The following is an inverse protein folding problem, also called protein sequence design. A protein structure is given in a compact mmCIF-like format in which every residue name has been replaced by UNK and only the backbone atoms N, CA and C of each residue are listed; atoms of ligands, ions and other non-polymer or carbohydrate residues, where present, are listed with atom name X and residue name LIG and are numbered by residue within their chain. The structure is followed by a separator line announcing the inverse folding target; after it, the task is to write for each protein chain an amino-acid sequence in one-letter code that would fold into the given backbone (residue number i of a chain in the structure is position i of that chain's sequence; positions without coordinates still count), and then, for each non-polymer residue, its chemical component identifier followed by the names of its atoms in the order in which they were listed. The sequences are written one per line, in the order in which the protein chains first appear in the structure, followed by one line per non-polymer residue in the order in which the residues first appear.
data_IF_360952218775
#
_entry.id   IF_360952218775
#
_cell.length_a   1.000
_cell.length_b   1.000
_cell.length_c   1.000
_cell.angle_alpha   90.00
_cell.angle_beta   90.00
_cell.angle_gamma   90.00
#
_symmetry.space_group_name_H-M   'P 1'
#
loop_
_entity.id
_entity.type
_entity.pdbx_description
1 polymer ?
#
# COMPACT_ATOMS: atom_id res chain seq x y z
N UNK A 1 8.88 32.46 -28.70
CA UNK A 1 7.42 31.73 -28.99
C UNK A 1 7.53 31.00 -27.39
N UNK A 2 7.75 31.61 -26.49
CA UNK A 2 7.79 31.25 -24.71
C UNK A 2 6.61 31.80 -24.08
N UNK A 3 5.41 32.12 -24.16
CA UNK A 3 4.31 32.40 -23.16
C UNK A 3 3.56 31.61 -22.76
N UNK A 4 2.60 30.58 -24.14
CA UNK A 4 1.89 29.44 -24.03
C UNK A 4 2.19 28.72 -23.49
N UNK A 5 3.16 28.37 -23.31
CA UNK A 5 3.59 26.96 -22.17
C UNK A 5 3.84 27.03 -20.83
N UNK A 6 3.49 28.27 -20.10
CA UNK A 6 3.83 28.59 -18.86
C UNK A 6 2.13 29.02 -18.62
N UNK A 7 1.43 29.46 -19.11
CA UNK A 7 -0.17 29.39 -18.27
C UNK A 7 -1.04 27.94 -18.41
N UNK A 8 -0.83 26.96 -19.33
CA UNK A 8 -1.21 25.44 -19.36
C UNK A 8 -0.72 25.07 -18.21
N UNK A 9 0.52 24.93 -18.03
CA UNK A 9 1.31 24.54 -16.84
C UNK A 9 0.76 24.87 -15.50
N UNK A 10 0.76 26.59 -15.55
CA UNK A 10 -0.03 26.92 -14.33
C UNK A 10 -1.40 26.23 -14.08
N UNK A 11 -1.92 26.90 -14.97
CA UNK A 11 -3.80 25.69 -14.63
C UNK A 11 -3.42 24.51 -14.84
N UNK A 12 -2.55 24.04 -15.20
CA UNK A 12 -2.02 22.43 -14.80
C UNK A 12 -2.39 22.04 -12.98
N UNK A 13 -1.22 22.47 -12.93
CA UNK A 13 -0.81 22.75 -11.53
C UNK A 13 -2.09 23.27 -10.14
N UNK A 14 -2.88 24.34 -10.65
CA UNK A 14 -3.81 24.60 -9.92
C UNK A 14 -4.84 23.48 -10.07
N UNK A 15 -5.50 22.69 -11.01
CA UNK A 15 -6.39 21.86 -10.54
C UNK A 15 -5.96 20.75 -9.90
N UNK A 16 -4.22 20.23 -10.00
CA UNK A 16 -3.50 19.10 -9.49
C UNK A 16 -3.09 19.73 -8.49
N UNK A 17 -3.89 19.59 -7.19
CA UNK A 17 -3.48 19.93 -5.74
C UNK A 17 -4.36 18.41 -4.83
N UNK A 18 -3.16 17.53 -5.25
CA UNK A 18 -3.14 16.20 -4.43
C UNK A 18 -3.29 16.66 -2.79
N UNK A 19 -2.44 17.17 -2.69
CA UNK A 19 -2.24 17.74 -0.76
C UNK A 19 -3.26 18.60 -0.55
N UNK A 20 -3.97 18.12 -0.14
CA UNK A 20 -5.11 18.85 0.85
C UNK A 20 -4.13 20.31 1.78
N UNK A 21 -4.96 21.63 1.70
CA UNK A 21 -4.15 22.50 2.66
C UNK A 21 -4.50 21.99 4.21
N UNK A 22 -4.17 21.27 4.91
CA UNK A 22 -4.43 20.75 6.08
C UNK A 22 -4.93 22.77 6.98
N UNK A 23 -6.04 23.10 7.20
CA UNK A 23 -5.91 24.13 7.99
C UNK A 23 -6.70 23.74 9.20
N UNK A 24 -6.54 23.80 10.24
CA UNK A 24 -6.69 23.90 11.60
C UNK A 24 -6.31 22.44 12.03
N UNK A 25 -5.80 21.62 12.05
CA UNK A 25 -5.45 20.35 11.95
C UNK A 25 -4.86 20.14 13.49
N UNK A 26 -4.49 20.95 14.28
CA UNK A 26 -3.92 20.92 15.39
C UNK A 26 -4.90 21.15 16.64
N UNK A 27 -6.25 21.76 16.41
CA UNK A 27 -7.33 22.18 16.92
C UNK A 27 -8.23 20.29 16.56
N UNK A 28 -8.24 20.20 15.15
CA UNK A 28 -9.09 18.78 15.54
C UNK A 28 -8.25 17.87 15.91
N UNK A 29 -6.39 17.84 15.94
CA UNK A 29 -6.40 16.77 16.97
C UNK A 29 -6.47 17.16 18.45
N UNK A 30 -6.49 18.23 18.89
CA UNK A 30 -6.99 18.57 20.43
C UNK A 30 -7.93 18.16 20.61
N UNK A 31 -9.10 17.50 20.09
CA UNK A 31 -10.23 17.39 20.35
C UNK A 31 -10.32 15.60 20.17
N UNK A 32 -9.44 15.05 19.96
CA UNK A 32 -9.21 13.56 19.82
C UNK A 32 -8.66 13.07 20.85
N UNK A 33 -9.15 11.56 21.05
CA UNK A 33 -8.54 11.05 22.22
C UNK A 33 -6.88 10.53 21.66
N UNK A 34 -6.23 10.59 23.04
CA UNK A 34 -4.56 10.26 23.01
C UNK A 34 -4.29 8.85 22.17
N UNK A 35 -3.09 8.86 21.89
CA UNK A 35 -2.90 7.35 21.51
C UNK A 35 -2.91 6.54 22.00
N UNK A 36 -2.70 5.33 21.85
CA UNK A 36 -2.95 4.39 23.22
C UNK A 36 -1.67 3.50 22.60
N UNK A 37 -0.98 4.08 23.89
CA UNK A 37 0.63 3.77 23.68
C UNK A 37 0.62 2.09 24.64
N UNK A 38 -0.08 1.36 25.06
CA UNK A 38 -0.31 0.60 26.19
C UNK A 38 0.66 -0.48 25.77
N UNK A 39 0.52 -0.80 24.20
CA UNK A 39 0.77 -2.39 23.70
C UNK A 39 -0.02 -2.74 24.11
N UNK A 40 -1.02 -2.61 24.16
CA UNK A 40 -1.99 -3.82 24.68
C UNK A 40 -1.98 -5.50 23.54
N UNK A 41 -2.67 -6.22 23.73
CA UNK A 41 -2.17 -7.61 23.09
C UNK A 41 -3.75 -7.11 21.91
N UNK A 42 -3.05 -7.56 20.47
CA UNK A 42 -4.57 -7.31 19.50
C UNK A 42 -5.70 -8.90 20.18
N UNK A 43 -6.26 -7.85 20.45
CA UNK A 43 -7.40 -8.82 20.52
C UNK A 43 -8.21 -9.71 19.76
N UNK A 44 -8.31 -11.10 19.96
CA UNK A 44 -8.54 -11.93 19.22
C UNK A 44 -10.24 -12.85 19.49
N UNK A 45 -11.87 -11.82 18.77
CA UNK A 45 -12.67 -12.61 19.17
C UNK A 45 -12.87 -13.53 18.34
N UNK A 46 -14.37 -14.26 18.55
CA UNK A 46 -14.77 -15.19 17.53
C UNK A 46 -15.43 -14.34 16.42
N UNK A 47 -15.73 -15.65 15.17
CA UNK A 47 -16.30 -14.83 14.36
C UNK A 47 -17.55 -14.41 14.39
N UNK A 48 -17.52 -13.35 13.61
CA UNK A 48 -18.81 -12.32 13.84
C UNK A 48 -19.80 -13.26 13.46
N UNK A 49 -20.57 -13.96 12.70
CA UNK A 49 -21.31 -14.69 12.36
C UNK A 49 -21.46 -16.30 12.32
N UNK A 50 -20.92 -17.01 13.81
CA UNK A 50 -21.19 -18.22 14.09
C UNK A 50 -22.30 -19.02 13.33
N UNK A 51 -23.68 -18.78 13.33
CA UNK A 51 -24.54 -19.55 12.16
C UNK A 51 -24.68 -19.51 11.04
N UNK A 52 -23.85 -19.13 10.07
CA UNK A 52 -24.07 -18.30 9.03
C UNK A 52 -23.75 -20.02 8.16
N UNK A 53 -24.67 -20.28 7.17
CA UNK A 53 -24.68 -21.22 6.30
C UNK A 53 -24.33 -20.84 4.82
N UNK A 54 -23.80 -21.83 4.13
CA UNK A 54 -23.27 -21.47 2.57
C UNK A 54 -25.22 -20.98 1.88
N UNK A 55 -24.84 -19.71 1.71
CA UNK A 55 -25.95 -19.51 0.99
C UNK A 55 -26.62 -18.19 1.58
N UNK A 56 -26.60 -18.41 2.69
CA UNK A 56 -26.86 -16.92 3.41
C UNK A 56 -26.76 -15.66 3.30
N UNK A 57 -25.69 -15.32 2.17
CA UNK A 57 -25.56 -14.38 1.64
C UNK A 57 -24.58 -12.95 2.73
N UNK A 58 -25.31 -11.98 2.65
CA UNK A 58 -24.52 -10.89 4.30
C UNK A 58 -25.62 -10.49 5.65
N UNK A 59 -25.28 -11.11 6.61
CA UNK A 59 -25.92 -10.77 7.48
C UNK A 59 -26.44 -9.20 7.35
N UNK A 60 -27.58 -9.32 7.97
CA UNK A 60 -28.49 -8.16 7.94
C UNK A 60 -28.73 -7.34 6.67
N UNK A 61 -28.63 -8.63 5.65
CA UNK A 61 -29.01 -8.30 4.13
C UNK A 61 -30.48 -7.20 4.26
N UNK A 62 -30.25 -5.73 4.00
CA UNK A 62 -31.40 -4.89 3.88
C UNK A 62 -32.01 -5.01 2.02
N UNK A 63 -33.04 -5.83 1.50
CA UNK A 63 -33.35 -5.74 0.51
C UNK A 63 -33.60 -4.62 -0.27
N UNK A 64 -34.15 -3.18 0.74
CA UNK A 64 -34.56 -1.86 0.53
C UNK A 64 -33.64 -1.37 0.44
N UNK A 65 -32.04 -1.25 0.78
CA UNK A 65 -31.13 -0.63 1.04
C UNK A 65 -31.24 0.51 -0.30
N UNK A 66 -30.09 1.45 0.25
CA UNK A 66 -30.02 2.24 -0.83
C UNK A 66 -29.43 2.27 -2.12
N UNK A 67 -30.06 2.72 -2.98
CA UNK A 67 -29.32 2.04 -4.19
C UNK A 67 -28.03 2.93 -4.99
N UNK A 68 -27.43 1.72 -5.53
CA UNK A 68 -25.75 2.31 -5.92
C UNK A 68 -25.96 3.43 -6.80
N UNK A 69 -25.12 4.28 -6.92
CA UNK A 69 -25.31 4.96 -8.31
C UNK A 69 -24.12 4.94 -9.02
N UNK A 70 -24.27 4.85 -10.32
CA UNK A 70 -23.48 4.74 -11.13
C UNK A 70 -22.32 5.99 -11.21
N UNK A 71 -20.90 5.72 -11.44
CA UNK A 71 -19.60 7.03 -11.64
C UNK A 71 -19.10 6.52 -12.62
N UNK A 72 -19.29 7.47 -13.61
CA UNK A 72 -18.36 7.45 -14.57
C UNK A 72 -16.99 8.04 -14.50
N UNK A 73 -16.02 7.05 -14.69
CA UNK A 73 -14.47 8.16 -14.01
C UNK A 73 -13.88 9.17 -14.88
N UNK A 74 -14.60 8.91 -16.66
CA UNK A 74 -14.03 10.08 -17.43
C UNK A 74 -15.55 10.83 -17.53
N UNK A 75 -16.22 11.07 -17.07
CA UNK A 75 -17.15 12.27 -17.07
C UNK A 75 -16.61 13.79 -16.99
N UNK A 76 -16.56 14.31 -18.71
CA UNK A 76 -16.26 15.35 -18.88
C UNK A 76 -16.22 16.84 -17.30
N UNK A 77 -17.25 16.56 -16.55
CA UNK A 77 -17.40 17.43 -15.64
C UNK A 77 -16.70 16.73 -14.08
N UNK A 78 -16.31 15.54 -14.27
CA UNK A 78 -15.57 15.61 -12.91
C UNK A 78 -13.93 15.68 -12.77
N UNK A 79 -13.52 16.03 -11.53
CA UNK A 79 -11.99 16.76 -11.80
C UNK A 79 -11.32 14.89 -11.13
N UNK A 80 -10.19 14.83 -11.93
CA UNK A 80 -9.59 13.69 -11.58
C UNK A 80 -9.02 13.16 -9.94
N UNK A 81 -8.82 14.65 -9.61
CA UNK A 81 -8.88 14.47 -8.07
C UNK A 81 -9.73 13.60 -7.53
N UNK A 82 -11.04 13.52 -7.92
CA UNK A 82 -11.85 12.98 -7.45
C UNK A 82 -11.79 11.36 -7.74
N UNK A 83 -11.35 10.75 -8.63
CA UNK A 83 -11.05 9.61 -8.87
C UNK A 83 -10.26 9.17 -7.94
N UNK A 84 -9.18 9.74 -7.51
CA UNK A 84 -7.72 9.63 -6.40
C UNK A 84 -8.59 9.43 -5.33
N UNK A 85 -9.34 10.56 -4.73
CA UNK A 85 -9.89 10.57 -3.92
C UNK A 85 -11.01 9.47 -3.11
N UNK A 86 -11.77 9.11 -4.43
CA UNK A 86 -12.85 7.75 -4.35
C UNK A 86 -12.28 6.41 -4.44
N UNK A 87 -10.81 6.47 -4.72
CA UNK A 87 -10.24 4.86 -5.14
C UNK A 87 -9.40 4.61 -3.66
N UNK A 88 -8.53 6.15 -3.24
CA UNK A 88 -7.92 5.41 -1.82
C UNK A 88 -9.20 5.77 -0.76
N UNK A 89 -10.18 5.88 -0.35
CA UNK A 89 -11.26 6.08 0.51
C UNK A 89 -11.46 4.55 0.22
N UNK A 90 -12.30 3.95 -0.92
CA UNK A 90 -12.87 2.94 -1.34
C UNK A 90 -11.63 1.81 -0.94
N UNK A 91 -10.75 1.60 -1.94
CA UNK A 91 -9.80 0.81 -1.46
C UNK A 91 -8.70 1.19 -0.22
N UNK A 92 -9.64 0.26 0.78
CA UNK A 92 -8.72 0.34 1.88
C UNK A 92 -8.83 -0.85 3.17
N UNK A 93 -7.95 -0.68 3.56
CA UNK A 93 -7.17 -0.78 4.47
C UNK A 93 -6.01 -1.40 2.95
N UNK A 94 -4.73 -0.30 2.82
CA UNK A 94 -3.87 -0.74 1.71
C UNK A 94 -2.52 -0.24 2.81
N UNK A 95 -1.63 -2.03 1.89
CA UNK A 95 -0.70 -2.09 2.87
C UNK A 95 0.46 -1.29 2.48
N UNK A 96 1.40 -0.58 3.37
CA UNK A 96 2.54 0.59 3.19
C UNK A 96 3.73 -0.21 2.66
N UNK A 97 3.66 -0.31 1.07
CA UNK A 97 5.54 -0.57 1.01
C UNK A 97 6.45 0.60 1.33
N UNK A 98 7.52 0.45 2.02
CA UNK A 98 8.12 1.43 2.34
C UNK A 98 9.54 0.76 1.89
N UNK A 99 10.05 1.62 1.05
CA UNK A 99 11.11 1.02 -0.09
C UNK A 99 12.25 2.16 -0.06
N UNK A 100 13.20 1.38 0.14
CA UNK A 100 14.45 1.64 -0.11
C UNK A 100 15.22 1.66 -1.05
N UNK A 101 16.22 2.28 -1.73
CA UNK A 101 16.49 2.05 -3.33
C UNK A 101 18.09 2.87 -3.37
N UNK A 102 18.71 2.80 -3.97
CA UNK A 102 20.19 3.67 -4.25
C UNK A 102 20.23 4.50 -5.41
N UNK A 103 20.87 5.50 -5.89
CA UNK A 103 20.65 6.31 -7.12
C UNK A 103 21.45 5.23 -8.05
N UNK A 104 21.50 5.66 -9.19
CA UNK A 104 22.29 4.66 -10.54
C UNK A 104 23.30 5.76 -11.09
N UNK A 105 23.29 7.37 -10.61
CA UNK A 105 23.99 8.26 -11.55
C UNK A 105 25.44 8.25 -10.59
N UNK A 106 26.01 7.60 -10.28
CA UNK A 106 27.18 7.25 -9.56
C UNK A 106 27.43 8.03 -7.92
N UNK A 107 26.65 9.11 -7.60
CA UNK A 107 26.52 9.68 -6.60
C UNK A 107 25.83 8.60 -5.19
N UNK A 108 25.43 7.79 -5.13
CA UNK A 108 25.06 6.42 -4.40
C UNK A 108 24.00 7.04 -3.20
N UNK A 109 23.39 8.09 -3.88
CA UNK A 109 22.55 8.64 -2.40
C UNK A 109 21.18 7.32 -2.32
N UNK A 110 21.14 7.72 -1.46
CA UNK A 110 20.48 6.51 -0.61
C UNK A 110 18.78 7.48 -0.63
N UNK A 111 17.95 6.68 -1.07
CA UNK A 111 16.13 7.14 -1.03
C UNK A 111 15.58 5.73 0.56
N UNK A 112 14.43 6.77 1.11
CA UNK A 112 13.60 5.96 1.55
C UNK A 112 11.73 6.54 1.79
N UNK A 113 11.59 5.66 0.74
CA UNK A 113 9.52 6.49 0.92
C UNK A 113 8.80 5.29 0.68
N UNK A 114 7.42 6.02 1.44
CA UNK A 114 6.17 5.16 1.62
C UNK A 114 5.46 4.87 0.14
N UNK A 115 4.93 3.73 -0.16
CA UNK A 115 3.91 3.32 -1.11
C UNK A 115 2.69 2.33 -0.67
N UNK A 116 1.35 3.33 -1.19
CA UNK A 116 0.58 2.63 -0.51
C UNK A 116 -0.31 1.72 -1.55
N UNK A 117 0.20 1.72 -2.72
CA UNK A 117 -0.38 1.20 -4.17
C UNK A 117 1.03 0.23 -4.28
N UNK A 118 0.67 -1.04 -2.88
CA UNK A 118 1.92 -2.01 -3.02
C UNK A 118 0.57 -3.10 -2.47
N UNK A 119 1.41 -4.34 -3.47
CA UNK A 119 0.60 -5.75 -2.88
C UNK A 119 1.94 -7.17 -2.84
N UNK A 120 1.47 -7.95 -2.92
CA UNK A 120 2.56 -9.14 -2.87
C UNK A 120 1.51 -9.80 -4.38
N UNK A 121 2.37 -10.59 -5.04
CA UNK A 121 1.69 -10.76 -6.39
C UNK A 121 1.64 -12.24 -6.14
N UNK A 122 2.68 -12.92 -6.00
CA UNK A 122 2.95 -14.88 -5.88
C UNK A 122 3.99 -14.93 -4.36
N UNK A 123 3.66 -16.21 -4.11
CA UNK A 123 4.67 -16.88 -3.12
C UNK A 123 5.57 -18.23 -3.68
N UNK A 124 5.42 -18.04 -5.07
CA UNK A 124 6.50 -19.04 -5.61
C UNK A 124 6.59 -18.53 -7.27
N UNK A 125 7.56 -17.96 -7.58
CA UNK A 125 8.67 -17.03 -6.91
C UNK A 125 7.96 -16.14 -5.64
N UNK A 126 8.51 -15.62 -4.91
CA UNK A 126 7.77 -14.52 -4.26
C UNK A 126 7.81 -13.10 -5.15
N UNK A 127 6.84 -12.44 -4.97
CA UNK A 127 6.78 -11.80 -6.39
C UNK A 127 5.26 -10.40 -5.70
N UNK A 128 6.29 -9.37 -5.58
CA UNK A 128 5.69 -8.24 -5.10
C UNK A 128 5.64 -7.07 -6.32
N UNK A 129 4.48 -6.19 -6.50
CA UNK A 129 3.73 -5.04 -7.13
C UNK A 129 4.03 -3.94 -6.32
N UNK A 130 4.61 -2.65 -7.53
CA UNK A 130 4.43 -0.97 -6.92
C UNK A 130 4.17 -0.35 -7.56
N UNK A 131 3.34 0.69 -7.26
CA UNK A 131 2.24 1.19 -8.35
C UNK A 131 3.35 2.55 -8.50
N UNK A 132 3.12 3.37 -8.77
CA UNK A 132 3.91 4.92 -9.49
C UNK A 132 2.89 5.96 -10.09
N UNK A 133 2.20 6.44 -9.14
CA UNK A 133 1.29 7.61 -10.20
C UNK A 133 2.07 8.65 -10.81
N UNK A 134 1.59 8.91 -11.67
CA UNK A 134 1.81 9.88 -12.39
C UNK A 134 1.67 12.08 -11.58
N UNK A 135 2.69 12.60 -11.86
CA UNK A 135 2.47 13.57 -10.73
C UNK A 135 2.79 14.92 -11.74
N UNK A 136 2.47 16.16 -11.58
CA UNK A 136 2.54 17.25 -12.26
C UNK A 136 4.08 17.44 -11.83
N UNK A 137 4.01 18.80 -13.64
CA UNK A 137 5.94 18.67 -12.96
C UNK A 137 7.04 18.54 -13.95
N UNK A 138 6.44 17.60 -15.30
CA UNK A 138 7.45 17.25 -16.17
C UNK A 138 7.82 16.09 -16.04
N UNK A 139 8.59 15.50 -16.46
CA UNK A 139 9.54 14.02 -16.77
C UNK A 139 10.06 14.34 -15.51
N UNK A 140 10.01 14.37 -14.67
CA UNK A 140 10.59 14.35 -12.64
C UNK A 140 9.78 13.40 -12.09
N UNK A 141 10.04 12.29 -12.73
CA UNK A 141 9.45 10.79 -11.76
C UNK A 141 9.67 11.02 -10.36
N UNK A 142 9.11 10.14 -9.08
CA UNK A 142 9.72 10.32 -8.14
C UNK A 142 10.94 9.47 -8.08
N UNK A 143 12.17 9.70 -7.24
CA UNK A 143 13.55 9.34 -7.16
C UNK A 143 13.47 7.76 -7.25
N UNK A 144 12.36 7.51 -6.17
CA UNK A 144 12.48 5.71 -5.81
C UNK A 144 11.95 5.33 -7.35
N UNK A 145 11.12 5.35 -8.66
CA UNK A 145 10.73 5.04 -9.49
C UNK A 145 12.22 4.99 -10.07
N UNK A 146 12.82 6.05 -10.35
CA UNK A 146 13.95 6.66 -10.85
C UNK A 146 14.95 5.24 -10.78
N UNK A 147 15.63 5.30 -9.72
CA UNK A 147 16.38 4.07 -8.78
C UNK A 147 16.09 2.82 -9.12
N UNK A 148 14.57 2.27 -9.04
CA UNK A 148 14.46 1.25 -9.55
C UNK A 148 14.92 0.68 -10.96
N UNK A 149 14.50 1.44 -11.85
CA UNK A 149 14.75 1.36 -13.44
C UNK A 149 16.55 1.42 -13.62
N UNK A 150 17.04 1.75 -13.26
CA UNK A 150 18.55 2.54 -13.12
C UNK A 150 19.03 1.36 -12.60
N UNK A 151 19.00 0.87 -11.36
CA UNK A 151 19.52 -0.19 -9.97
C UNK A 151 19.20 -1.06 -10.37
N UNK A 152 17.61 -1.24 -10.67
CA UNK A 152 17.24 -3.07 -10.43
C UNK A 152 17.41 -3.61 -8.79
N UNK A 153 17.28 -2.38 -7.82
CA UNK A 153 17.41 -3.03 -6.76
C UNK A 153 16.63 -2.58 -5.77
N UNK A 154 16.26 -2.99 -4.48
CA UNK A 154 15.77 -2.12 -3.26
C UNK A 154 15.51 -3.17 -2.31
N UNK A 155 14.74 -2.60 -1.42
CA UNK A 155 14.01 -3.27 0.13
C UNK A 155 12.92 -2.78 0.36
N UNK A 156 12.14 -3.57 0.57
CA UNK A 156 10.86 -3.23 0.85
C UNK A 156 10.71 -4.15 2.39
N UNK A 157 9.97 -2.86 3.28
CA UNK A 157 10.08 -3.01 4.04
C UNK A 157 8.80 -3.06 5.22
N UNK A 158 8.42 -3.77 6.29
CA UNK A 158 7.19 -3.36 6.70
C UNK A 158 6.89 -2.64 7.80
N UNK A 159 6.11 -1.40 8.14
CA UNK A 159 5.96 -0.39 8.73
C UNK A 159 4.92 -0.95 9.95
N UNK A 160 5.60 -0.70 10.99
CA UNK A 160 4.74 -1.13 12.14
C UNK A 160 4.38 0.30 12.47
N UNK A 161 3.31 0.23 14.00
CA UNK A 161 2.63 1.35 14.24
C UNK A 161 3.32 2.89 14.80
N UNK A 162 4.50 1.98 15.73
CA UNK A 162 6.21 2.98 16.25
C UNK A 162 6.43 3.73 15.10
N UNK A 163 6.74 3.40 13.90
CA UNK A 163 7.41 3.88 13.14
C UNK A 163 6.74 4.83 11.78
N UNK A 164 5.71 5.04 12.40
CA UNK A 164 4.75 5.91 12.01
C UNK A 164 4.95 7.33 11.22
N UNK A 165 5.31 8.39 12.87
CA UNK A 165 6.00 9.62 12.39
C UNK A 165 7.48 9.80 11.38
N UNK A 166 8.00 8.60 11.41
CA UNK A 166 9.51 8.75 10.66
C UNK A 166 9.43 8.36 9.24
N UNK A 167 8.00 7.36 8.85
CA UNK A 167 7.94 7.05 7.77
C UNK A 167 7.05 8.06 7.13
N UNK A 168 6.16 9.04 7.69
CA UNK A 168 5.55 9.80 6.95
C UNK A 168 6.65 11.44 6.85
N UNK A 169 7.55 11.23 8.06
CA UNK A 169 8.48 12.41 7.61
C UNK A 169 9.22 11.69 6.32
N UNK A 170 9.43 10.53 5.61
CA UNK A 170 9.77 10.35 4.06
C UNK A 170 9.05 10.65 3.23
N UNK A 171 7.47 11.01 2.94
CA UNK A 171 6.55 11.46 2.26
C UNK A 171 6.69 12.81 1.72
N UNK A 172 7.94 13.71 2.16
CA UNK A 172 8.02 15.06 2.05
C UNK A 172 8.33 15.56 0.48
N UNK A 173 8.15 16.56 -0.03
CA UNK A 173 8.67 16.75 -1.46
C UNK A 173 10.52 17.07 -0.89
N UNK A 174 11.15 16.35 -0.82
CA UNK A 174 12.68 16.25 0.06
C UNK A 174 12.67 16.83 -2.05
N UNK A 175 14.02 17.90 -2.28
CA UNK A 175 14.94 17.90 -3.07
C UNK A 175 15.27 16.43 -3.84
N UNK A 176 16.23 16.89 -4.83
CA UNK A 176 16.55 15.36 -5.23
C UNK A 176 18.37 15.17 -4.59
N UNK A 177 18.64 14.18 -4.53
CA UNK A 177 19.99 14.17 -3.33
C UNK A 177 19.98 14.53 -2.12
N UNK A 178 18.85 14.99 -1.91
CA UNK A 178 18.40 14.66 0.08
C UNK A 178 18.27 13.93 0.06
N UNK A 179 18.74 12.21 1.08
CA UNK A 179 18.51 11.46 1.69
C UNK A 179 16.93 11.22 2.90
N UNK A 180 16.29 10.88 2.45
CA UNK A 180 15.15 10.78 3.73
C UNK A 180 15.82 9.93 4.73
N UNK A 181 16.85 9.16 5.13
CA UNK A 181 17.34 8.51 5.63
C UNK A 181 17.36 9.53 7.04
N UNK A 182 18.31 10.37 6.56
CA UNK A 182 19.07 11.49 7.44
C UNK A 182 17.67 12.20 7.83
N UNK A 183 16.23 12.53 7.54
CA UNK A 183 15.30 13.33 7.49
C UNK A 183 14.38 12.59 8.53
N UNK A 184 14.18 11.27 8.55
CA UNK A 184 13.24 10.13 9.35
C UNK A 184 14.56 9.76 10.68
N UNK A 185 15.55 9.52 10.34
CA UNK A 185 15.92 9.30 12.06
C UNK A 185 15.76 7.72 12.34
N UNK A 186 15.79 7.13 11.14
CA UNK A 186 15.80 5.68 10.98
C UNK A 186 17.02 5.33 10.87
N UNK A 187 17.15 3.63 11.29
CA UNK A 187 18.47 3.31 10.80
C UNK A 187 18.90 2.09 9.90
N UNK A 188 20.19 2.50 9.25
CA UNK A 188 20.32 1.39 8.11
C UNK A 188 21.05 0.20 8.65
N UNK A 189 20.28 -1.02 8.43
CA UNK A 189 20.78 -2.18 8.07
C UNK A 189 21.37 -2.95 6.74
N UNK A 190 22.44 -3.58 6.78
CA UNK A 190 22.61 -4.39 5.70
C UNK A 190 21.83 -5.37 5.40
N UNK A 191 21.82 -5.39 4.06
CA UNK A 191 21.39 -6.11 3.00
C UNK A 191 22.51 -7.33 2.59
N UNK A 192 22.12 -8.88 1.99
CA UNK A 192 22.76 -9.47 1.20
C UNK A 192 22.97 -9.59 0.27
N UNK A 193 22.29 -9.33 -0.99
CA UNK A 193 21.63 -9.95 -2.21
C UNK A 193 21.47 -8.11 -2.80
N UNK A 194 21.25 -7.63 -2.20
CA UNK A 194 21.33 -6.25 -3.10
C UNK A 194 21.61 -5.31 -2.43
N UNK A 195 22.22 -3.85 -2.96
CA UNK A 195 22.68 -2.46 -2.30
C UNK A 195 21.79 -1.66 -1.58
N UNK A 196 20.56 -1.51 -1.60
CA UNK A 196 19.99 -0.64 -0.63
C UNK A 196 19.66 -1.52 0.69
N UNK A 197 20.32 -0.37 1.98
CA UNK A 197 19.81 -1.24 3.34
C UNK A 197 18.63 -1.22 3.86
N UNK A 198 18.22 -2.04 4.38
CA UNK A 198 17.30 -2.16 5.12
C UNK A 198 16.75 -1.62 6.39
N UNK A 199 15.66 -1.07 6.99
CA UNK A 199 15.34 -0.57 7.97
C UNK A 199 15.41 -1.55 9.07
N UNK A 200 16.35 -0.78 9.90
CA UNK A 200 16.66 -1.79 11.27
C UNK A 200 15.35 -2.22 12.26
N UNK A 201 14.40 -0.86 12.29
CA UNK A 201 13.08 -1.17 13.01
C UNK A 201 12.68 -1.42 12.21
N UNK A 202 12.41 -2.71 11.49
CA UNK A 202 11.26 -3.13 10.20
C UNK A 202 11.26 -4.73 11.04
N UNK A 203 9.97 -4.88 11.38
CA UNK A 203 9.97 -6.04 12.11
C UNK A 203 10.17 -7.12 10.86
N UNK A 204 9.88 -6.80 9.33
CA UNK A 204 10.18 -7.75 8.07
C UNK A 204 10.76 -6.86 6.95
N UNK A 205 11.92 -7.41 6.17
CA UNK A 205 12.16 -6.54 5.18
C UNK A 205 12.37 -7.70 4.18
N UNK A 206 12.74 -7.19 3.12
CA UNK A 206 12.97 -7.97 1.47
C UNK A 206 13.44 -7.42 0.98
N UNK A 207 14.48 -7.98 0.29
CA UNK A 207 15.26 -7.88 -0.28
C UNK A 207 14.84 -7.84 -2.20
N UNK A 208 14.36 -7.01 -2.88
CA UNK A 208 14.05 -7.37 -4.09
C UNK A 208 14.96 -6.95 -5.46
N UNK A 209 14.84 -7.78 -6.42
CA UNK A 209 15.25 -7.57 -7.84
C UNK A 209 14.16 -6.94 -8.88
N UNK A 210 14.12 -6.15 -9.78
CA UNK A 210 13.35 -5.50 -10.02
C UNK A 210 13.09 -6.82 -11.58
N UNK A 211 12.15 -7.13 -11.90
CA UNK A 211 11.79 -7.91 -12.66
C UNK A 211 11.10 -7.35 -14.30
N UNK A 212 10.27 -6.16 -14.46
CA UNK A 212 9.89 -5.75 -15.57
C UNK A 212 9.46 -4.34 -14.62
N UNK A 213 9.12 -3.49 -16.16
CA UNK A 213 8.59 -2.38 -15.57
C UNK A 213 7.72 -1.76 -16.80
N UNK A 214 6.19 -1.13 -16.08
CA UNK A 214 5.10 -1.30 -17.21
C UNK A 214 4.58 0.40 -16.86
N UNK A 215 5.29 0.94 -17.84
CA UNK A 215 4.32 2.84 -18.30
C UNK A 215 3.09 2.93 -18.71
N UNK A 216 2.82 3.55 -18.35
CA UNK A 216 1.28 3.91 -18.69
C UNK A 216 1.36 5.46 -19.14
N UNK A 217 0.98 6.00 -20.58
CA UNK A 217 1.39 7.42 -21.16
C UNK A 217 0.36 7.84 -21.75
N UNK A 218 -1.24 7.12 -21.32
CA UNK A 218 -2.52 7.27 -22.03
C UNK A 218 -2.59 8.90 -21.21
N UNK A 219 -2.10 9.58 -20.20
CA UNK A 219 -2.63 10.65 -19.12
C UNK A 219 -3.34 11.75 -20.36
N UNK A 220 -4.29 11.98 -19.64
CA UNK A 220 -4.85 12.79 -20.33
C UNK A 220 -4.46 14.34 -19.94
N UNK A 221 -3.67 15.01 -19.91
CA UNK A 221 -3.41 15.75 -19.21
C UNK A 221 -1.86 15.78 -19.83
N UNK A 222 -1.50 17.07 -20.60
CA UNK A 222 0.06 17.18 -20.86
C UNK A 222 0.97 18.09 -19.71
N UNK A 223 2.04 17.13 -19.28
CA UNK A 223 3.17 17.81 -18.29
C UNK A 223 3.03 17.12 -17.18
N UNK A 224 2.19 15.51 -17.31
CA UNK A 224 2.44 14.63 -15.98
C UNK A 224 3.38 13.88 -16.35
N UNK A 225 4.39 13.46 -15.46
CA UNK A 225 5.20 12.74 -15.27
C UNK A 225 4.55 10.91 -15.79
N UNK A 226 5.50 10.38 -16.23
CA UNK A 226 5.18 9.21 -16.57
C UNK A 226 4.69 8.14 -15.25
N UNK A 227 3.04 7.20 -15.44
CA UNK A 227 2.62 6.65 -14.38
C UNK A 227 3.43 5.31 -14.84
N UNK A 228 3.68 4.38 -14.03
CA UNK A 228 3.63 3.23 -13.79
C UNK A 228 3.90 1.90 -12.81
N UNK A 229 4.39 0.93 -13.22
CA UNK A 229 3.99 -0.37 -12.05
C UNK A 229 5.69 -0.86 -12.54
N UNK A 230 6.06 -1.01 -11.14
CA UNK A 230 7.34 -2.01 -11.38
C UNK A 230 6.76 -3.42 -10.63
N UNK A 231 7.42 -4.64 -10.97
CA UNK A 231 7.15 -5.93 -10.75
C UNK A 231 8.12 -6.06 -9.81
N UNK A 232 8.89 -6.83 -8.77
CA UNK A 232 9.81 -7.14 -8.18
C UNK A 232 9.99 -8.49 -7.63
N UNK A 233 10.75 -9.03 -7.52
CA UNK A 233 11.20 -10.40 -7.67
C UNK A 233 11.96 -10.32 -6.33
N UNK A 234 11.87 -11.54 -4.77
CA UNK A 234 12.52 -11.58 -3.58
C UNK A 234 13.51 -12.22 -3.90
N UNK A 235 14.72 -11.70 -3.83
CA UNK A 235 15.75 -12.44 -3.29
C UNK A 235 16.35 -12.59 -1.70
N UNK A 236 15.97 -12.15 -0.98
CA UNK A 236 16.11 -12.57 0.71
C UNK A 236 14.75 -12.18 1.09
N UNK A 237 14.90 -12.82 2.67
CA UNK A 237 13.44 -12.33 3.39
C UNK A 237 14.27 -11.75 4.68
N UNK A 238 14.28 -10.76 5.93
CA UNK A 238 14.64 -10.95 7.13
C UNK A 238 13.55 -10.69 7.69
N UNK A 239 13.81 -11.29 8.82
CA UNK A 239 12.51 -11.39 10.27
C UNK A 239 13.18 -10.86 11.47
N UNK A 240 12.98 -10.49 12.60
CA UNK A 240 13.12 -10.03 13.83
C UNK A 240 13.06 -11.18 14.40
N UNK A 241 13.78 -11.91 15.16
CA UNK A 241 13.95 -13.39 15.22
C UNK A 241 12.52 -13.45 16.84
N UNK A 242 12.55 -12.98 17.48
CA UNK A 242 11.05 -12.55 19.12
C UNK A 242 10.09 -12.38 17.75
N UNK A 243 9.84 -12.01 16.76
CA UNK A 243 8.24 -11.90 16.00
C UNK A 243 7.88 -13.32 14.96
N UNK A 244 8.59 -14.12 14.79
CA UNK A 244 8.49 -15.10 14.21
C UNK A 244 8.52 -16.78 15.00
N UNK A 245 7.55 -17.54 14.69
CA UNK A 245 7.40 -18.72 14.96
C UNK A 245 8.75 -19.84 14.64
N UNK A 246 8.43 -20.93 14.85
CA UNK A 246 9.94 -21.36 14.72
C UNK A 246 10.31 -21.85 13.37
N UNK A 247 9.21 -22.20 12.46
CA UNK A 247 9.83 -22.53 11.23
C UNK A 247 9.81 -21.44 10.49
N UNK A 248 10.14 -20.23 11.20
CA UNK A 248 10.14 -19.18 10.10
C UNK A 248 9.06 -19.19 8.84
N UNK A 249 8.08 -18.97 9.67
CA UNK A 249 6.46 -19.15 8.24
C UNK A 249 5.41 -18.18 8.87
N UNK A 250 5.58 -17.71 10.16
CA UNK A 250 4.55 -17.01 10.68
C UNK A 250 5.37 -15.87 11.65
N UNK A 251 4.74 -14.08 11.38
CA UNK A 251 4.79 -13.26 11.82
C UNK A 251 4.07 -13.21 12.97
N UNK A 252 4.06 -13.42 14.12
CA UNK A 252 3.68 -12.76 15.10
C UNK A 252 3.10 -10.76 15.42
N UNK A 253 1.97 -10.88 14.79
CA UNK A 253 0.91 -9.84 14.71
C UNK A 253 1.04 -8.80 16.12
N UNK A 254 1.60 -8.95 16.89
CA UNK A 254 1.29 -8.34 18.44
C UNK A 254 2.58 -7.79 18.14
N UNK A 255 3.76 -8.17 17.53
CA UNK A 255 5.16 -7.53 17.79
C UNK A 255 5.29 -6.68 15.94
N UNK A 256 4.29 -7.27 14.93
CA UNK A 256 4.26 -6.44 13.72
C UNK A 256 3.74 -4.81 14.11
N UNK A 257 2.74 -5.29 14.92
CA UNK A 257 1.79 -3.72 14.66
C UNK A 257 1.72 -3.33 13.80
N UNK A 258 0.68 -3.80 12.38
CA UNK A 258 1.15 -3.08 10.99
C UNK A 258 0.34 -2.01 10.92
N UNK A 259 0.71 -1.06 10.33
CA UNK A 259 -0.71 -0.36 9.56
C UNK A 259 -1.08 -0.27 8.10
N UNK A 260 -2.09 0.14 8.08
CA UNK A 260 -2.89 -0.12 6.85
C UNK A 260 -3.61 2.12 6.45
N UNK A 261 -2.81 1.79 5.14
CA UNK A 261 -3.01 3.19 5.05
C UNK A 261 -4.78 3.93 4.54
N UNK A 262 -5.42 4.56 5.28
CA UNK A 262 -6.87 4.74 4.82
C UNK A 262 -6.95 5.67 3.60
N UNK A 263 -7.56 6.46 3.50
CA UNK A 263 -8.81 7.67 2.49
C UNK A 263 -8.12 8.55 3.65
N UNK A 264 -7.55 9.60 2.30
CA UNK A 264 -7.34 10.75 2.85
C UNK A 264 -5.77 10.83 3.89
N UNK A 265 -6.07 11.08 4.67
CA UNK A 265 -4.67 11.18 5.79
C UNK A 265 -4.54 10.26 6.89
N UNK A 266 -5.30 9.16 6.78
CA UNK A 266 -5.81 8.42 7.83
C UNK A 266 -5.47 7.26 7.31
N UNK A 267 -4.88 6.69 8.89
CA UNK A 267 -3.90 5.30 8.95
C UNK A 267 -5.04 4.30 10.05
N UNK A 268 -4.97 3.34 9.75
CA UNK A 268 -5.76 2.31 10.68
C UNK A 268 -5.05 1.54 11.09
N UNK A 269 -5.13 1.54 12.73
CA UNK A 269 -4.19 0.24 13.59
C UNK A 269 -5.42 -1.03 13.73
N UNK A 270 -4.27 -2.68 13.20
CA UNK A 270 -5.22 -3.65 13.36
C UNK A 270 -4.90 -3.93 15.24
N UNK A 271 -5.85 -3.46 15.63
CA UNK A 271 -6.52 -4.07 17.50
C UNK A 271 -7.27 -5.05 17.69
N UNK A 272 -7.68 -5.46 16.97
CA UNK A 272 -8.36 -6.46 16.89
C UNK A 272 -8.84 -7.39 15.51
N UNK A 273 -8.57 -8.82 15.83
CA UNK A 273 -8.72 -9.58 14.82
C UNK A 273 -9.35 -10.75 14.95
N UNK A 274 -9.88 -11.67 13.64
CA UNK A 274 -10.71 -13.39 13.99
C UNK A 274 -10.55 -14.25 12.94
N UNK A 275 -10.62 -15.18 13.38
CA UNK A 275 -9.73 -16.12 12.25
C UNK A 275 -10.94 -17.14 11.94
N UNK A 276 -11.45 -17.60 10.31
CA UNK A 276 -11.70 -17.86 9.60
C UNK A 276 -11.18 -19.34 8.55
N UNK A 277 -10.82 -20.74 8.76
CA UNK A 277 -10.48 -21.19 8.18
C UNK A 277 -10.84 -21.66 7.19
N UNK A 278 -9.76 -22.07 6.15
CA UNK A 278 -10.34 -21.82 4.38
C UNK A 278 -10.44 -23.33 4.36
N UNK A 279 -11.59 -23.79 4.28
CA UNK A 279 -12.35 -25.02 3.71
C UNK A 279 -12.19 -25.61 2.35
N UNK A 280 -12.27 -27.10 2.29
CA UNK A 280 -11.57 -27.73 1.26
C UNK A 280 -13.01 -28.02 0.26
N UNK A 281 -13.67 -27.84 -0.82
CA UNK A 281 -14.79 -28.54 -1.25
C UNK A 281 -14.98 -29.79 -1.15
N UNK A 282 -14.27 -30.63 -0.93
CA UNK A 282 -14.72 -32.35 -1.05
C UNK A 282 -15.21 -32.74 0.26
N UNK A 283 -14.56 -32.10 0.95
CA UNK A 283 -14.72 -32.18 2.76
C UNK A 283 -15.72 -31.47 3.12
N UNK A 284 -16.75 -30.19 2.09
CA UNK A 284 -17.74 -29.48 2.60
C UNK A 284 -19.02 -29.79 2.11
N UNK A 285 -19.26 -30.36 0.58
CA UNK A 285 -19.66 -30.75 0.12
C UNK A 285 -20.89 -31.62 0.83
N UNK A 286 -20.57 -32.94 1.46
CA UNK A 286 -20.78 -34.01 1.91
C UNK A 286 -22.00 -33.71 3.14
N UNK A 287 -21.36 -31.68 3.86
CA UNK A 287 -21.98 -31.19 4.83
C UNK A 287 -23.08 -30.52 4.48
N UNK A 288 -23.54 -30.01 3.28
CA UNK A 288 -24.71 -29.08 2.87
C UNK A 288 -25.32 -29.53 1.83
N UNK A 289 -26.48 -29.61 2.16
CA UNK A 289 -27.69 -29.85 0.93
C UNK A 289 -27.23 -29.15 -0.57
N UNK A 290 -26.99 -27.36 -0.17
CA UNK A 290 -26.48 -26.58 -1.43
C UNK A 290 -25.23 -27.07 -1.89
N UNK A 291 -24.43 -27.04 -1.33
CA UNK A 291 -23.16 -27.95 -2.33
C UNK A 291 -23.10 -28.80 -3.06
N UNK A 292 -23.88 -29.69 -2.72
CA UNK A 292 -24.27 -31.25 -2.65
C UNK A 292 -24.92 -31.24 -4.07
N UNK A 293 -25.73 -30.12 -3.93
CA UNK A 293 -26.82 -29.70 -5.37
C UNK A 293 -25.91 -29.62 -6.40
N UNK A 294 -25.14 -28.14 -6.40
CA UNK A 294 -23.97 -27.51 -6.75
C UNK A 294 -22.99 -28.68 -7.31
N UNK A 295 -22.66 -29.42 -6.51
CA UNK A 295 -21.48 -29.99 -7.55
C UNK A 295 -22.19 -31.48 -8.23
N UNK A 296 -23.73 -32.08 -8.13
CA UNK A 296 -23.97 -32.68 -8.98
C UNK A 296 -24.34 -32.11 -10.10
N UNK A 297 -24.83 -30.75 -10.02
CA UNK A 297 -24.94 -29.55 -11.31
C UNK A 297 -24.19 -29.72 -12.10
N UNK A 298 -22.87 -29.24 -12.17
CA UNK A 298 -21.35 -29.28 -12.55
C UNK A 298 -21.30 -30.55 -13.17
N UNK A 299 -21.25 -31.79 -13.08
CA UNK A 299 -20.81 -33.34 -13.70
C UNK A 299 -21.88 -33.30 -14.51
N UNK A 300 -23.42 -32.71 -15.00
CA UNK A 300 -24.21 -33.32 -15.93
C UNK A 300 -23.57 -31.83 -16.85
N UNK A 301 -22.81 -30.98 -16.72
CA UNK A 301 -22.49 -29.79 -17.70
C UNK A 301 -20.86 -30.34 -18.53
#
# INVERSE_FOLDING_TARGET
MNSATSEATKTAQAQYKIVDKVHNFDKVLAQRPDFDHSNAPIEVTKNPDPDWHYGDGVRGHNPHATKHIEVDPYAPDRPTVNNYRMLISGIAPRPIGFISTVSGDGSATKNLSPFSYFQVIDHDPPMFVVGFSARPGGDRAKDTYRNLKETGECVINAVSENMIEAVNATAIDAPYGVSEWDISGLHEAPASTVRPARVQESVFSVEGKVVDVKEFRDHQREGMSVAGMVLIKATRFWVREDAVDKDVSHIDINKLRPLGQLGGMAYGRITSTFELPRKHWGDECQKSELLSALDKSREDR
#
